data_IF_415819337677
#
_entry.id   IF_415819337677
#
_cell.length_a   1.000
_cell.length_b   1.000
_cell.length_c   1.000
_cell.angle_alpha   90.00
_cell.angle_beta   90.00
_cell.angle_gamma   90.00
#
_symmetry.space_group_name_H-M   'P 1'
#
loop_
_entity.id
_entity.type
_entity.pdbx_description
1 polymer ?
#
# COMPACT_ATOMS: atom_id res chain seq x y z
N UNK A 1 -24.19 -1.95 6.72
CA UNK A 1 -23.27 -2.27 7.60
C UNK A 1 -22.84 -1.07 8.99
N UNK A 2 -22.87 -0.98 10.05
CA UNK A 2 -22.40 -0.08 10.62
C UNK A 2 -20.85 0.36 10.29
N UNK A 3 -20.16 1.39 10.61
CA UNK A 3 -18.76 2.14 10.40
C UNK A 3 -18.27 2.18 11.47
N UNK A 4 -17.07 2.01 11.49
CA UNK A 4 -15.97 2.77 13.10
C UNK A 4 -15.15 3.33 12.49
N UNK A 5 -14.46 4.33 13.25
CA UNK A 5 -13.35 4.73 13.70
C UNK A 5 -12.43 4.15 14.32
N UNK A 6 -11.43 3.79 14.01
CA UNK A 6 -9.93 3.25 14.71
C UNK A 6 -8.97 3.65 15.16
N UNK A 7 -8.23 4.39 16.00
CA UNK A 7 -7.01 4.44 16.19
C UNK A 7 -6.29 3.50 16.86
N UNK A 8 -4.87 3.26 15.84
CA UNK A 8 -4.09 2.76 16.20
C UNK A 8 -2.64 2.85 16.25
N UNK A 9 -1.38 2.76 16.45
CA UNK A 9 -0.32 2.92 17.46
C UNK A 9 0.70 2.06 17.56
N UNK A 10 1.65 1.74 17.44
CA UNK A 10 2.78 1.06 18.15
C UNK A 10 3.72 2.03 19.13
N UNK A 11 4.52 1.30 19.47
CA UNK A 11 5.82 2.14 20.70
C UNK A 11 6.94 1.84 19.36
N UNK A 12 7.76 2.93 19.81
CA UNK A 12 8.47 3.65 18.24
C UNK A 12 9.65 3.67 19.41
N UNK A 13 10.91 2.86 19.51
CA UNK A 13 12.20 3.44 19.81
C UNK A 13 12.83 4.32 19.27
N UNK A 14 13.35 5.24 20.58
CA UNK A 14 14.51 6.24 20.23
C UNK A 14 15.51 6.04 20.77
N UNK A 15 16.48 5.73 19.70
CA UNK A 15 17.91 5.64 20.13
C UNK A 15 19.29 7.04 19.87
N UNK A 16 20.11 7.14 20.71
CA UNK A 16 21.16 8.39 20.21
C UNK A 16 22.43 7.40 20.44
N UNK A 17 23.39 7.92 19.50
CA UNK A 17 24.66 7.42 19.48
C UNK A 17 25.66 8.82 20.63
N UNK A 18 26.31 8.45 21.39
CA UNK A 18 27.51 9.55 22.13
C UNK A 18 28.68 8.41 22.49
N UNK A 19 29.65 9.49 22.28
CA UNK A 19 30.74 9.14 22.54
C UNK A 19 31.46 9.77 24.13
N UNK A 20 31.23 9.25 25.35
CA UNK A 20 31.52 9.27 26.16
C UNK A 20 33.06 8.60 26.89
N UNK A 21 33.87 9.64 27.76
CA UNK A 21 35.03 8.98 27.82
C UNK A 21 34.54 8.92 29.61
N UNK A 22 35.57 7.80 30.00
CA UNK A 22 35.28 7.21 31.04
C UNK A 22 36.56 6.01 31.44
N UNK A 23 37.12 5.69 33.07
CA UNK A 23 38.29 4.52 32.85
C UNK A 23 37.42 3.42 32.60
N UNK A 24 36.46 2.79 32.84
CA UNK A 24 35.92 1.56 32.43
C UNK A 24 34.79 1.80 31.47
N UNK A 25 34.33 0.55 31.02
CA UNK A 25 33.06 0.63 29.91
C UNK A 25 31.97 0.91 31.52
N UNK A 26 31.83 0.51 32.50
CA UNK A 26 30.73 0.90 33.55
C UNK A 26 30.53 1.96 33.83
N UNK A 27 31.74 2.76 33.92
CA UNK A 27 31.57 4.40 34.37
C UNK A 27 31.19 5.07 33.26
N UNK A 28 31.54 4.38 31.49
CA UNK A 28 30.65 5.33 30.44
C UNK A 28 29.84 5.13 30.34
N UNK A 29 28.28 3.53 30.61
CA UNK A 29 27.52 3.16 30.81
C UNK A 29 26.66 4.01 31.81
N UNK A 30 26.91 4.05 33.33
CA UNK A 30 26.51 5.30 34.13
C UNK A 30 26.63 6.51 33.56
N UNK A 31 27.63 7.32 32.75
CA UNK A 31 27.53 8.30 32.37
C UNK A 31 26.65 8.40 31.19
N UNK A 32 26.23 7.61 30.44
CA UNK A 32 25.27 7.31 29.39
C UNK A 32 24.12 7.75 29.48
N UNK A 33 23.73 6.92 30.85
CA UNK A 33 22.30 6.63 31.56
C UNK A 33 21.94 8.03 32.53
N UNK A 34 22.80 9.05 32.95
CA UNK A 34 22.64 10.22 33.35
C UNK A 34 22.71 11.44 32.68
N UNK A 35 23.07 11.15 31.24
CA UNK A 35 23.34 12.26 30.32
C UNK A 35 21.45 12.33 30.01
N UNK A 36 21.06 13.43 30.31
CA UNK A 36 19.51 13.94 30.10
C UNK A 36 19.65 14.39 28.57
N UNK A 37 20.80 14.47 27.90
CA UNK A 37 20.29 15.29 26.55
C UNK A 37 20.01 14.59 25.16
N UNK A 38 18.82 14.81 24.88
CA UNK A 38 18.53 13.92 23.64
C UNK A 38 19.16 14.47 22.56
N UNK A 39 19.40 15.75 22.39
CA UNK A 39 19.97 16.30 20.89
C UNK A 39 20.52 15.08 19.98
N UNK A 40 19.99 14.87 18.79
CA UNK A 40 20.37 13.84 17.80
C UNK A 40 20.01 12.48 17.76
N UNK A 41 18.93 12.28 18.70
CA UNK A 41 18.13 11.34 18.61
C UNK A 41 17.63 10.81 17.71
N UNK A 42 16.92 9.52 17.26
CA UNK A 42 16.73 8.89 15.61
C UNK A 42 15.54 7.86 16.22
N UNK A 43 15.07 7.97 15.30
CA UNK A 43 13.42 6.67 15.33
C UNK A 43 14.57 5.52 15.37
N UNK A 44 14.03 4.25 15.34
CA UNK A 44 14.18 2.92 14.95
C UNK A 44 12.76 2.37 14.88
N UNK A 45 12.66 1.87 13.50
CA UNK A 45 11.14 1.44 12.51
C UNK A 45 11.46 0.14 12.74
N UNK A 46 12.86 -0.27 12.45
CA UNK A 46 12.93 -1.97 12.61
C UNK A 46 12.90 -2.65 13.92
N UNK A 47 13.06 -2.09 14.73
CA UNK A 47 12.50 -2.60 16.24
C UNK A 47 11.24 -1.70 16.88
N UNK A 48 10.91 -1.86 16.09
CA UNK A 48 9.22 -1.08 16.30
C UNK A 48 8.66 -2.04 17.47
N UNK A 49 7.39 -1.96 18.31
CA UNK A 49 6.78 -2.76 18.93
C UNK A 49 5.58 -2.91 18.15
N UNK A 50 4.81 -4.37 18.37
CA UNK A 50 3.41 -4.31 17.44
C UNK A 50 2.63 -3.57 17.74
N UNK A 51 1.56 -3.48 16.59
CA UNK A 51 0.85 -2.27 15.97
C UNK A 51 -0.76 -2.60 17.53
N UNK A 52 -1.22 -1.71 18.43
CA UNK A 52 -2.15 -2.02 19.09
C UNK A 52 -3.49 -0.89 18.57
N UNK A 53 -4.31 -0.81 19.58
CA UNK A 53 -5.50 0.07 19.29
C UNK A 53 -5.28 1.07 20.63
N UNK A 54 -5.47 2.19 20.34
CA UNK A 54 -6.09 3.45 21.77
C UNK A 54 -7.16 3.91 21.76
N UNK A 55 -7.87 3.69 20.48
CA UNK A 55 -9.21 4.23 20.59
C UNK A 55 -9.83 3.46 19.46
N UNK A 56 -11.49 3.74 19.60
CA UNK A 56 -12.40 3.11 18.54
C UNK A 56 -14.10 4.45 19.25
N UNK A 57 -14.72 4.57 18.16
CA UNK A 57 -15.71 5.13 18.04
C UNK A 57 -16.28 5.02 16.62
N UNK A 58 -17.94 5.24 17.36
CA UNK A 58 -19.29 4.79 16.33
C UNK A 58 -19.10 6.07 15.19
N UNK A 59 -19.36 5.20 13.95
CA UNK A 59 -19.48 6.45 12.37
C UNK A 59 -18.13 6.32 11.56
N UNK A 60 -18.13 6.91 10.47
CA UNK A 60 -17.03 7.38 9.70
C UNK A 60 -16.35 8.53 10.33
N UNK A 61 -14.98 8.83 10.59
CA UNK A 61 -14.82 10.06 10.70
C UNK A 61 -14.70 10.87 12.11
N UNK A 62 -15.40 9.76 13.26
CA UNK A 62 -15.38 10.19 14.42
C UNK A 62 -14.91 10.06 15.60
N UNK A 63 -13.46 9.79 15.44
CA UNK A 63 -12.71 10.44 16.43
C UNK A 63 -12.51 11.66 17.16
N UNK A 64 -12.69 11.66 18.28
CA UNK A 64 -12.84 12.88 19.06
C UNK A 64 -14.15 13.71 18.76
N UNK A 65 -15.00 13.32 18.12
CA UNK A 65 -15.66 14.54 18.03
C UNK A 65 -17.16 13.63 18.85
N UNK A 66 -16.93 11.76 18.65
CA UNK A 66 -17.68 11.29 19.47
C UNK A 66 -17.19 10.77 20.95
N UNK A 67 -17.45 10.17 22.10
CA UNK A 67 -17.21 9.56 23.03
C UNK A 67 -17.01 7.99 22.29
N UNK A 68 -15.55 7.92 22.64
CA UNK A 68 -14.62 6.39 22.54
C UNK A 68 -15.79 5.18 22.86
N UNK A 69 -15.69 4.04 22.39
CA UNK A 69 -16.10 2.92 23.03
C UNK A 69 -14.84 2.40 23.29
N UNK A 70 -15.74 1.52 24.69
CA UNK A 70 -14.37 0.88 25.61
C UNK A 70 -13.69 -0.25 23.93
N UNK A 71 -12.41 -0.69 24.39
CA UNK A 71 -11.43 -1.72 23.04
C UNK A 71 -12.23 -2.51 23.33
N UNK A 72 -12.38 -4.05 22.67
CA UNK A 72 -12.21 -5.23 23.07
C UNK A 72 -11.08 -5.78 23.65
N UNK A 73 -11.00 -6.86 24.80
CA UNK A 73 -9.95 -7.24 25.50
C UNK A 73 -9.42 -7.79 24.16
N UNK A 74 -7.70 -7.54 24.65
CA UNK A 74 -7.14 -8.70 23.52
C UNK A 74 -6.04 -7.28 22.62
N UNK A 75 -7.15 -6.04 22.51
CA UNK A 75 -6.52 -5.01 21.57
C UNK A 75 -5.76 -4.08 22.06
N UNK A 76 -5.29 -4.01 23.63
CA UNK A 76 -4.86 -2.64 23.79
C UNK A 76 -3.19 -3.19 23.83
N UNK A 77 -2.77 -2.13 24.61
CA UNK A 77 -0.82 -2.00 24.66
C UNK A 77 -0.20 -3.35 25.46
N UNK A 78 0.58 -4.10 24.85
CA UNK A 78 1.06 -5.34 25.31
C UNK A 78 -0.01 -6.64 25.75
N UNK A 79 -1.08 -6.37 25.47
CA UNK A 79 -2.01 -7.44 24.55
C UNK A 79 -1.95 -8.39 23.90
N UNK A 80 -2.13 -9.79 23.80
CA UNK A 80 -2.05 -10.65 22.45
C UNK A 80 -3.86 -10.95 22.36
N UNK A 81 -4.16 -10.27 21.34
CA UNK A 81 -5.71 -10.97 21.11
C UNK A 81 -5.82 -12.09 21.70
N UNK A 82 -7.38 -12.58 21.80
CA UNK A 82 -7.28 -14.24 22.51
C UNK A 82 -7.24 -14.98 21.03
N UNK A 83 -6.77 -15.78 21.71
CA UNK A 83 -6.92 -17.10 20.29
C UNK A 83 -8.30 -17.31 19.84
N UNK A 84 -8.80 -17.06 18.50
CA UNK A 84 -9.78 -17.13 17.97
C UNK A 84 -10.37 -18.42 18.46
N UNK A 85 -11.51 -18.56 19.02
CA UNK A 85 -12.00 -19.89 19.22
C UNK A 85 -12.82 -20.12 18.15
N UNK A 86 -12.02 -21.15 16.93
CA UNK A 86 -13.20 -21.51 15.76
C UNK A 86 -13.54 -20.67 14.37
N UNK A 87 -12.45 -19.67 14.25
CA UNK A 87 -12.57 -18.92 12.97
C UNK A 87 -11.35 -19.32 12.54
N UNK A 88 -10.77 -20.27 11.26
CA UNK A 88 -9.70 -20.30 10.44
C UNK A 88 -9.65 -18.37 10.33
N UNK A 89 -8.50 -18.15 10.41
CA UNK A 89 -7.67 -17.05 9.99
C UNK A 89 -7.90 -17.34 8.44
N UNK A 90 -8.79 -16.81 7.95
CA UNK A 90 -8.56 -16.43 6.62
C UNK A 90 -7.73 -14.82 6.54
N UNK A 91 -6.68 -14.85 6.99
CA UNK A 91 -6.81 -13.26 6.35
C UNK A 91 -6.79 -13.11 5.20
N UNK A 92 -8.20 -11.91 5.32
CA UNK A 92 -8.75 -11.56 4.22
C UNK A 92 -7.10 -11.19 3.09
N UNK A 93 -6.99 -12.08 2.03
CA UNK A 93 -5.99 -12.01 1.16
C UNK A 93 -6.30 -10.62 0.26
N UNK A 94 -5.57 -10.06 0.88
CA UNK A 94 -5.57 -8.63 0.11
C UNK A 94 -5.70 -9.11 -1.47
N UNK A 95 -6.66 -8.55 -2.51
CA UNK A 95 -7.36 -8.94 -3.80
C UNK A 95 -5.39 -8.74 -4.31
N UNK A 96 -5.06 -9.38 -5.01
CA UNK A 96 -3.88 -9.16 -5.81
C UNK A 96 -3.91 -8.06 -6.66
N UNK A 97 -2.86 -6.98 -6.61
CA UNK A 97 -3.12 -5.92 -7.25
C UNK A 97 -1.76 -5.76 -8.28
N UNK A 98 -2.18 -4.94 -9.23
CA UNK A 98 -1.29 -4.55 -10.35
C UNK A 98 -1.70 -3.27 -10.59
N UNK A 99 0.04 -3.09 -11.11
CA UNK A 99 0.11 -1.52 -11.73
C UNK A 99 0.04 -1.20 -12.98
N UNK A 100 -0.74 -0.11 -13.08
CA UNK A 100 -1.32 0.54 -14.39
C UNK A 100 -0.60 1.77 -14.29
N UNK A 101 -0.39 2.59 -15.49
CA UNK A 101 0.39 3.66 -15.89
C UNK A 101 -0.56 4.65 -15.62
N UNK A 102 -0.16 5.63 -14.97
CA UNK A 102 -1.41 7.31 -15.12
C UNK A 102 -1.72 7.58 -15.69
N UNK A 103 -0.38 7.91 -17.00
CA UNK A 103 -0.97 8.44 -18.29
C UNK A 103 -2.12 7.76 -19.10
N UNK A 104 -1.25 6.04 -19.59
CA UNK A 104 -2.16 5.97 -20.52
C UNK A 104 -2.52 4.13 -20.16
N UNK A 105 -3.13 3.90 -18.88
CA UNK A 105 -3.70 2.92 -18.71
C UNK A 105 -2.93 1.44 -18.77
N UNK A 106 -1.96 1.48 -19.30
CA UNK A 106 -1.28 0.18 -19.72
C UNK A 106 -0.77 -0.45 -18.18
N UNK A 107 -0.80 -1.64 -18.01
CA UNK A 107 -0.10 -2.97 -17.27
C UNK A 107 1.45 -2.69 -17.20
N UNK A 108 1.46 -2.62 -18.70
CA UNK A 108 3.31 -2.82 -19.24
C UNK A 108 4.27 -1.75 -18.30
N UNK A 109 4.56 -1.76 -17.09
CA UNK A 109 5.51 -1.29 -16.10
C UNK A 109 6.38 -1.97 -15.66
N UNK A 110 7.53 -1.23 -16.08
CA UNK A 110 9.16 -1.98 -15.82
C UNK A 110 9.68 -1.00 -14.64
N UNK A 111 10.79 -1.66 -14.16
CA UNK A 111 11.65 -0.86 -13.14
C UNK A 111 12.98 -2.01 -13.68
N UNK A 112 14.23 -0.67 -13.42
CA UNK A 112 15.40 -1.24 -13.47
C UNK A 112 15.70 -1.88 -12.24
N UNK A 113 16.70 -2.87 -12.26
CA UNK A 113 16.93 -3.92 -11.08
C UNK A 113 18.33 -4.38 -10.96
N UNK A 114 18.90 -4.92 -9.72
CA UNK A 114 19.97 -5.21 -9.04
C UNK A 114 19.55 -6.85 -9.16
N UNK A 115 20.46 -7.43 -9.97
CA UNK A 115 20.47 -9.04 -9.99
C UNK A 115 21.99 -9.57 -9.35
N UNK A 116 21.82 -10.49 -8.12
CA UNK A 116 23.18 -11.02 -7.85
C UNK A 116 23.29 -12.41 -7.73
N UNK A 117 24.22 -12.93 -8.43
CA UNK A 117 24.36 -14.76 -8.39
C UNK A 117 23.49 -15.36 -7.20
N UNK A 118 23.05 -16.18 -6.94
CA UNK A 118 22.41 -17.66 -6.13
C UNK A 118 23.04 -18.62 -6.44
N UNK A 119 24.03 -18.83 -5.38
CA UNK A 119 24.92 -20.04 -5.97
C UNK A 119 24.33 -21.18 -5.35
N UNK A 120 23.43 -21.34 -4.48
CA UNK A 120 22.41 -22.68 -4.20
C UNK A 120 21.41 -23.09 -5.56
N UNK A 121 20.65 -22.19 -6.13
CA UNK A 121 20.05 -21.91 -7.15
C UNK A 121 20.77 -22.17 -8.12
N UNK A 122 21.61 -21.74 -8.48
CA UNK A 122 22.89 -21.75 -9.48
C UNK A 122 21.96 -20.80 -10.63
N UNK A 123 21.36 -19.69 -10.29
CA UNK A 123 20.91 -18.23 -11.34
C UNK A 123 20.96 -17.03 -10.65
N UNK A 124 20.86 -16.43 -11.56
CA UNK A 124 20.44 -14.99 -11.07
C UNK A 124 19.07 -14.26 -10.18
N UNK A 125 19.01 -13.60 -9.71
CA UNK A 125 18.42 -13.41 -8.37
C UNK A 125 17.94 -12.14 -8.22
N UNK A 126 16.84 -11.46 -8.30
CA UNK A 126 16.56 -10.21 -8.09
C UNK A 126 16.99 -10.01 -6.73
N UNK A 127 17.76 -8.63 -6.62
CA UNK A 127 17.78 -8.47 -4.91
C UNK A 127 17.36 -7.15 -4.81
N UNK A 128 16.86 -6.03 -5.88
CA UNK A 128 16.64 -4.79 -5.66
C UNK A 128 16.00 -4.78 -6.55
N UNK A 129 14.70 -3.32 -7.12
CA UNK A 129 14.32 -2.47 -7.80
C UNK A 129 15.04 -1.36 -7.30
N UNK A 130 15.11 -0.21 -8.61
CA UNK A 130 15.32 1.25 -8.30
C UNK A 130 13.97 2.39 -8.56
N UNK A 131 13.92 3.48 -8.05
CA UNK A 131 13.25 4.24 -7.62
C UNK A 131 12.21 4.34 -9.17
N UNK A 132 13.35 4.44 -10.67
CA UNK A 132 12.75 5.04 -11.45
C UNK A 132 11.35 3.77 -12.35
N UNK A 133 10.28 4.27 -12.24
CA UNK A 133 8.92 3.01 -13.14
C UNK A 133 9.09 3.90 -14.67
N UNK A 134 9.24 3.14 -15.89
CA UNK A 134 8.73 3.27 -16.91
C UNK A 134 7.39 2.42 -17.43
N UNK A 135 6.55 2.80 -18.18
CA UNK A 135 5.94 2.55 -19.25
C UNK A 135 6.26 2.37 -20.65
N UNK A 136 6.35 0.80 -20.78
CA UNK A 136 6.53 -0.08 -22.16
C UNK A 136 6.09 0.99 -23.95
N UNK A 137 4.78 1.10 -23.50
CA UNK A 137 3.56 1.42 -24.03
C UNK A 137 4.14 3.16 -24.71
N UNK A 138 3.57 3.97 -23.42
CA UNK A 138 3.87 5.40 -23.49
C UNK A 138 5.32 6.13 -23.62
N UNK A 139 6.10 5.63 -23.13
CA UNK A 139 7.47 6.22 -22.46
C UNK A 139 7.87 6.65 -21.58
N UNK A 140 6.05 6.96 -20.77
CA UNK A 140 6.40 7.77 -19.68
C UNK A 140 7.21 7.50 -18.41
N UNK A 141 8.04 7.65 -17.96
CA UNK A 141 9.18 7.82 -16.82
C UNK A 141 8.67 8.68 -15.18
N UNK A 142 8.79 8.30 -14.21
CA UNK A 142 8.32 8.80 -12.87
C UNK A 142 8.18 7.36 -11.29
N UNK A 143 9.22 7.67 -10.48
CA UNK A 143 8.70 6.98 -9.48
C UNK A 143 7.17 7.34 -8.94
N UNK A 144 6.40 7.68 -9.36
CA UNK A 144 5.03 7.66 -8.77
C UNK A 144 4.24 7.04 -10.21
N UNK A 145 4.44 6.76 -11.09
CA UNK A 145 3.91 6.21 -12.36
C UNK A 145 3.11 5.28 -12.18
N UNK A 146 3.11 4.19 -11.21
CA UNK A 146 1.64 3.29 -11.15
C UNK A 146 0.66 3.76 -10.35
N UNK A 147 -0.65 3.46 -11.12
CA UNK A 147 -1.36 2.95 -10.12
C UNK A 147 -1.81 1.78 -9.90
N UNK A 148 -2.26 1.74 -8.65
CA UNK A 148 -1.86 0.22 -8.12
C UNK A 148 -3.81 -0.42 -7.75
N UNK A 149 -4.03 -1.21 -8.97
CA UNK A 149 -5.40 -1.81 -9.28
C UNK A 149 -5.80 -3.24 -8.70
N UNK A 150 -6.75 -3.54 -8.28
CA UNK A 150 -7.22 -5.00 -8.39
C UNK A 150 -6.74 -5.65 -9.81
N UNK A 151 -5.91 -6.83 -9.69
CA UNK A 151 -6.09 -7.58 -10.65
C UNK A 151 -6.88 -8.12 -11.38
N UNK A 152 -7.69 -7.44 -12.56
CA UNK A 152 -9.26 -8.08 -13.36
C UNK A 152 -8.62 -9.57 -13.61
N UNK A 153 -9.48 -10.44 -13.63
CA UNK A 153 -9.75 -11.91 -14.14
C UNK A 153 -9.73 -11.20 -15.76
N UNK A 154 -8.71 -12.36 -16.87
CA UNK A 154 -8.90 -12.03 -17.90
C UNK A 154 -10.04 -12.36 -18.53
N UNK A 155 -11.22 -11.45 -19.60
CA UNK A 155 -12.05 -11.23 -19.51
C UNK A 155 -12.88 -11.48 -19.48
N UNK A 156 -12.89 -10.70 -18.08
CA UNK A 156 -13.94 -9.88 -17.26
C UNK A 156 -14.50 -8.29 -17.72
N UNK A 157 -15.28 -7.90 -17.26
CA UNK A 157 -15.45 -6.25 -17.59
C UNK A 157 -14.81 -5.21 -17.09
N UNK A 158 -14.28 -5.72 -16.09
CA UNK A 158 -12.98 -4.87 -15.00
C UNK A 158 -12.10 -5.18 -16.02
N UNK A 159 -11.40 -6.21 -16.90
CA UNK A 159 -10.05 -6.28 -17.73
C UNK A 159 -10.24 -5.59 -18.93
N UNK A 160 -11.65 -5.26 -19.83
CA UNK A 160 -12.26 -5.07 -20.64
C UNK A 160 -12.00 -3.17 -20.49
N UNK A 161 -12.44 -2.75 -19.09
CA UNK A 161 -12.41 -1.33 -18.92
C UNK A 161 -11.22 -0.79 -18.74
N UNK A 162 -10.07 -1.36 -18.20
CA UNK A 162 -8.91 -1.00 -18.18
C UNK A 162 -8.17 -1.23 -19.73
N UNK A 163 -8.49 -2.12 -20.55
CA UNK A 163 -8.26 -2.02 -22.46
C UNK A 163 -9.14 -0.97 -22.95
N UNK A 164 -10.11 -0.59 -22.98
CA UNK A 164 -10.98 0.81 -23.55
C UNK A 164 -10.12 1.96 -22.53
N UNK A 165 -9.97 2.07 -21.31
CA UNK A 165 -8.85 3.12 -20.93
C UNK A 165 -7.67 3.39 -21.51
N UNK A 166 -7.15 2.14 -22.33
CA UNK A 166 -5.40 2.12 -22.74
C UNK A 166 -5.90 2.60 -24.15
N UNK A 167 -6.53 2.53 -24.90
CA UNK A 167 -7.49 2.80 -26.02
C UNK A 167 -7.65 4.16 -26.25
N UNK A 168 -8.24 4.54 -25.09
CA UNK A 168 -8.65 5.97 -24.84
C UNK A 168 -7.52 6.98 -24.20
N UNK A 169 -6.64 6.67 -23.92
CA UNK A 169 -5.33 7.35 -22.84
C UNK A 169 -5.72 7.91 -22.11
N UNK A 170 -6.97 7.76 -21.29
CA UNK A 170 -7.73 8.42 -20.31
C UNK A 170 -8.07 7.77 -19.08
N UNK A 171 -6.98 7.79 -18.04
CA UNK A 171 -6.67 6.66 -17.00
C UNK A 171 -8.16 8.10 -15.93
N UNK A 172 -8.81 8.33 -15.94
CA UNK A 172 -9.42 9.44 -14.80
C UNK A 172 -10.92 8.63 -15.27
N UNK A 173 -10.93 8.26 -16.24
CA UNK A 173 -12.25 7.13 -16.68
C UNK A 173 -12.55 6.04 -15.79
N UNK A 174 -11.33 5.72 -14.52
CA UNK A 174 -11.62 4.14 -13.97
C UNK A 174 -12.20 4.61 -12.79
N UNK A 175 -12.75 5.76 -12.28
CA UNK A 175 -13.38 6.02 -11.61
C UNK A 175 -14.84 6.67 -11.94
N UNK A 176 -15.07 6.55 -13.19
CA UNK A 176 -16.21 7.65 -13.84
C UNK A 176 -17.42 5.96 -14.16
N UNK A 177 -18.58 5.96 -13.45
CA UNK A 177 -19.46 5.38 -12.75
C UNK A 177 -20.42 4.88 -14.26
N UNK A 178 -20.56 6.25 -14.99
CA UNK A 178 -20.95 5.86 -16.54
C UNK A 178 -20.15 5.26 -17.30
N UNK A 179 -18.79 5.18 -17.31
CA UNK A 179 -17.94 4.82 -18.16
C UNK A 179 -17.85 3.61 -17.67
N UNK A 180 -17.67 3.23 -16.35
CA UNK A 180 -17.70 1.57 -15.85
C UNK A 180 -19.22 1.00 -15.98
N UNK A 181 -20.27 1.43 -16.03
CA UNK A 181 -21.81 0.78 -16.41
C UNK A 181 -21.47 0.85 -17.90
N UNK A 182 -21.51 1.25 -18.88
CA UNK A 182 -20.77 1.19 -20.41
C UNK A 182 -19.77 0.12 -20.37
N UNK A 183 -18.63 0.06 -20.04
CA UNK A 183 -17.87 -1.22 -19.86
C UNK A 183 -18.50 -2.60 -19.77
N UNK A 184 -19.43 -2.50 -18.57
CA UNK A 184 -20.11 -3.88 -17.94
C UNK A 184 -21.26 -4.23 -19.08
N UNK A 185 -21.89 -3.07 -19.79
CA UNK A 185 -22.86 -3.40 -20.64
C UNK A 185 -22.57 -3.45 -22.08
N UNK A 186 -21.01 -3.40 -22.62
CA UNK A 186 -20.56 -3.60 -23.66
C UNK A 186 -19.88 -4.94 -23.71
N UNK A 187 -19.14 -5.03 -22.43
CA UNK A 187 -18.22 -6.14 -22.16
C UNK A 187 -18.65 -7.63 -23.15
N UNK A 188 -18.25 -8.39 -24.01
CA UNK A 188 -18.15 -9.59 -25.06
C UNK A 188 -19.15 -9.31 -26.04
N UNK A 189 -19.80 -7.68 -26.06
CA UNK A 189 -20.09 -7.55 -27.34
C UNK A 189 -19.48 -6.77 -27.99
N UNK A 190 -18.49 -5.80 -27.81
CA UNK A 190 -17.51 -4.97 -28.66
C UNK A 190 -15.61 -4.90 -28.36
N UNK A 191 -15.41 -4.97 -29.63
CA UNK A 191 -13.73 -4.75 -28.97
C UNK A 191 -13.44 -3.87 -28.23
N UNK A 192 -12.02 -3.32 -27.47
CA UNK A 192 -11.72 -2.16 -26.77
C UNK A 192 -11.57 -0.73 -27.62
N UNK A 193 -11.27 -1.54 -28.95
CA UNK A 193 -10.93 0.44 -29.86
C UNK A 193 -12.53 0.06 -30.41
N UNK A 194 -13.22 -0.55 -30.86
CA UNK A 194 -14.72 -0.40 -30.99
C UNK A 194 -15.62 0.30 -29.71
N UNK A 195 -15.09 -0.05 -28.83
CA UNK A 195 -16.30 0.71 -27.47
C UNK A 195 -15.22 2.15 -26.90
N UNK A 196 -14.05 2.27 -27.73
CA UNK A 196 -13.63 3.73 -26.76
C UNK A 196 -13.70 4.39 -28.41
N UNK A 197 -13.63 3.92 -29.69
CA UNK A 197 -14.22 4.89 -30.27
C UNK A 197 -15.37 5.25 -30.08
N UNK A 198 -17.19 4.72 -29.99
CA UNK A 198 -17.98 4.50 -29.03
C UNK A 198 -18.34 5.44 -28.40
N UNK A 199 -17.82 5.53 -27.29
CA UNK A 199 -17.49 6.42 -25.77
C UNK A 199 -17.28 7.86 -26.66
N UNK A 200 -16.34 8.04 -27.36
CA UNK A 200 -15.58 9.44 -27.59
C UNK A 200 -17.07 10.21 -28.42
N UNK A 201 -17.62 9.66 -29.51
CA UNK A 201 -18.53 9.75 -30.33
C UNK A 201 -19.55 9.96 -29.20
N UNK A 202 -20.53 9.77 -27.92
CA UNK A 202 -21.55 9.94 -27.24
C UNK A 202 -20.59 10.67 -26.59
N UNK A 203 -19.54 10.93 -26.37
CA UNK A 203 -18.96 12.32 -25.07
C UNK A 203 -19.22 13.30 -26.27
N UNK A 204 -19.00 13.38 -27.28
CA UNK A 204 -19.21 14.98 -28.04
C UNK A 204 -20.45 15.01 -28.62
N UNK A 205 -21.49 14.39 -28.18
CA UNK A 205 -22.83 14.55 -28.81
C UNK A 205 -23.79 15.73 -27.42
#
# INVERSE_FOLDING_TARGET
MPSFTIESTYRQPVFRHRTYEAATAEDACQLAIADEDWTGQKEDYENSGATYLTGIWPGVDSAYITPALELPPGYGEGENPPPTAGTESATPVAAPLMPRCRHCGSADICRDANAIWDEIAQQWSLLATYDSQTCERCGADSNNLALWVPVAEAGSASAFLWEVIQALETTSLASDADFQRFCTESHGQLTADEAAARWRSAAAA
#
